data_IF_204682868766
#
_entry.id   IF_204682868766
#
_cell.length_a   1.000
_cell.length_b   1.000
_cell.length_c   1.000
_cell.angle_alpha   90.00
_cell.angle_beta   90.00
_cell.angle_gamma   90.00
#
_symmetry.space_group_name_H-M   'P 1'
#
loop_
_entity.id
_entity.type
_entity.pdbx_description
1 polymer ?
#
# COMPACT_ATOMS: atom_id res chain seq x y z
N UNK A 1 2.42 17.57 16.21
CA UNK A 1 3.80 17.69 15.05
C UNK A 1 3.25 16.65 14.08
N UNK A 2 2.45 15.33 14.19
CA UNK A 2 2.23 14.41 13.13
C UNK A 2 0.66 15.51 12.25
N UNK A 3 -0.18 15.67 13.21
CA UNK A 3 -1.47 16.39 12.65
C UNK A 3 -1.30 17.89 11.85
N UNK A 4 -0.16 18.63 11.98
CA UNK A 4 -0.09 19.45 11.27
C UNK A 4 0.65 19.63 10.05
N UNK A 5 1.44 18.55 9.90
CA UNK A 5 2.15 18.40 8.82
C UNK A 5 1.22 17.31 8.02
N UNK A 6 0.35 16.51 8.07
CA UNK A 6 -0.30 15.35 7.29
C UNK A 6 -1.61 15.94 6.10
N UNK A 7 -2.07 17.39 6.60
CA UNK A 7 -2.53 17.69 5.74
C UNK A 7 -1.62 18.41 3.93
N UNK A 8 -0.60 18.61 4.30
CA UNK A 8 0.18 18.74 3.49
C UNK A 8 0.99 17.77 2.47
N UNK A 9 1.28 16.98 3.48
CA UNK A 9 1.52 15.43 3.51
C UNK A 9 0.59 14.57 2.07
N UNK A 10 -0.52 14.69 2.93
CA UNK A 10 -1.58 14.15 1.91
C UNK A 10 -2.59 14.59 0.70
N UNK A 11 -1.54 16.04 0.73
CA UNK A 11 -1.82 17.09 -0.75
C UNK A 11 -0.96 16.34 -1.70
N UNK A 12 0.13 16.21 -1.37
CA UNK A 12 1.03 16.06 -2.13
C UNK A 12 0.85 14.49 -2.63
N UNK A 13 0.94 13.13 -1.63
CA UNK A 13 0.58 11.90 -1.51
C UNK A 13 -0.43 11.94 -2.48
N UNK A 14 -1.64 12.29 -3.00
CA UNK A 14 -2.95 12.63 -3.74
C UNK A 14 -2.26 12.94 -5.30
N UNK A 15 -1.47 13.89 -5.13
CA UNK A 15 -0.81 14.14 -6.47
C UNK A 15 0.31 13.21 -7.11
N UNK A 16 0.81 12.29 -6.50
CA UNK A 16 1.64 11.38 -6.75
C UNK A 16 0.71 9.99 -7.03
N UNK A 17 -0.38 9.51 -6.39
CA UNK A 17 -0.80 8.82 -6.48
C UNK A 17 -1.47 8.67 -7.81
N UNK A 18 -2.03 10.27 -8.53
CA UNK A 18 -2.25 10.00 -9.68
C UNK A 18 -1.12 10.02 -10.93
N UNK A 19 -0.54 10.44 -10.58
CA UNK A 19 0.96 10.62 -11.34
C UNK A 19 1.22 8.82 -11.51
N UNK A 20 0.99 8.56 -10.68
CA UNK A 20 1.24 6.67 -10.55
C UNK A 20 -0.09 6.02 -11.41
N UNK A 21 -1.06 6.41 -10.98
CA UNK A 21 -2.09 6.10 -11.60
C UNK A 21 -2.21 5.93 -13.02
N UNK A 22 -1.43 7.33 -13.37
CA UNK A 22 -1.22 7.10 -14.89
C UNK A 22 -0.18 7.02 -15.34
N UNK A 23 0.78 7.09 -15.21
CA UNK A 23 1.88 5.97 -15.72
C UNK A 23 1.37 4.32 -15.53
N UNK A 24 0.58 3.73 -14.83
CA UNK A 24 -0.10 2.67 -14.56
C UNK A 24 -0.49 2.48 -15.91
N UNK A 25 -1.96 3.57 -16.27
CA UNK A 25 -2.25 3.67 -17.28
C UNK A 25 -3.19 1.88 -17.60
N UNK A 26 -3.61 1.33 -18.41
CA UNK A 26 -3.88 -0.04 -18.76
C UNK A 26 -3.30 -1.37 -18.34
N UNK A 27 -1.88 -0.75 -18.20
CA UNK A 27 -1.02 -2.01 -17.76
C UNK A 27 -1.76 -2.86 -16.41
N UNK A 28 -1.39 -4.13 -16.27
CA UNK A 28 -1.88 -5.11 -14.76
C UNK A 28 -0.73 -4.74 -13.89
N UNK A 29 0.87 -4.73 -14.17
CA UNK A 29 1.99 -4.07 -13.31
C UNK A 29 2.63 -3.04 -14.14
N UNK A 30 3.62 -2.77 -13.11
CA UNK A 30 4.32 -1.30 -13.80
C UNK A 30 4.92 -1.69 -15.05
N UNK A 31 5.62 -2.85 -15.25
CA UNK A 31 6.15 -3.04 -16.23
C UNK A 31 5.63 -3.91 -17.57
N UNK A 32 3.95 -3.83 -17.40
CA UNK A 32 3.34 -4.36 -18.43
C UNK A 32 2.06 -5.65 -18.01
N UNK A 33 2.05 -6.25 -18.47
CA UNK A 33 1.03 -7.47 -18.18
C UNK A 33 1.75 -8.71 -17.00
N UNK A 34 2.90 -8.67 -17.22
CA UNK A 34 4.06 -9.37 -16.21
C UNK A 34 4.24 -8.96 -15.16
N UNK A 35 4.22 -10.02 -13.57
CA UNK A 35 4.59 -8.83 -12.82
C UNK A 35 6.43 -9.19 -12.39
N UNK A 36 6.73 -8.05 -12.08
CA UNK A 36 8.62 -7.79 -11.79
C UNK A 36 8.69 -7.01 -10.51
N UNK A 37 9.73 -7.34 -10.06
CA UNK A 37 10.42 -6.85 -8.84
C UNK A 37 10.07 -5.76 -8.46
N UNK A 38 10.34 -4.54 -9.42
CA UNK A 38 9.27 -2.77 -8.97
C UNK A 38 8.06 -3.09 -8.25
N UNK A 39 7.46 -4.12 -8.41
CA UNK A 39 5.79 -4.41 -8.59
C UNK A 39 5.84 -4.35 -6.75
N UNK A 40 6.87 -5.45 -6.14
CA UNK A 40 6.96 -5.64 -4.82
C UNK A 40 6.91 -4.47 -3.81
N UNK A 41 7.84 -3.52 -4.45
CA UNK A 41 8.25 -2.28 -3.75
C UNK A 41 6.89 -1.39 -3.48
N UNK A 42 6.25 -1.23 -4.76
CA UNK A 42 5.09 -0.02 -5.21
C UNK A 42 4.15 -0.96 -4.22
N UNK A 43 3.65 -1.88 -4.36
CA UNK A 43 2.55 -2.99 -3.59
C UNK A 43 3.00 -3.16 -2.19
N UNK A 44 4.06 -2.91 -1.92
CA UNK A 44 5.03 -2.72 -0.34
C UNK A 44 4.22 -1.06 0.30
N UNK A 45 4.62 -0.22 -0.61
CA UNK A 45 4.50 0.83 -0.29
C UNK A 45 2.64 1.53 -0.18
N UNK A 46 2.14 1.28 -0.93
CA UNK A 46 0.73 0.69 -0.83
C UNK A 46 -0.05 0.14 0.31
N UNK A 47 0.17 -0.67 0.60
CA UNK A 47 0.16 -1.64 1.94
C UNK A 47 0.14 -0.22 2.94
N UNK A 48 1.21 -0.01 3.00
CA UNK A 48 1.70 0.70 4.40
C UNK A 48 0.86 2.70 4.18
N UNK A 49 0.73 2.95 2.89
CA UNK A 49 0.02 4.46 2.82
C UNK A 49 -1.52 4.27 3.07
N UNK A 50 -1.77 2.72 2.37
CA UNK A 50 -3.45 2.74 3.23
C UNK A 50 -3.52 2.45 4.69
N UNK A 51 -2.67 1.62 5.08
CA UNK A 51 -2.34 1.59 6.61
C UNK A 51 -2.22 3.05 7.88
N UNK A 52 -1.45 4.27 6.62
CA UNK A 52 -1.38 5.43 7.49
C UNK A 52 -2.71 6.34 7.21
N UNK A 53 -3.34 6.01 6.13
CA UNK A 53 -4.62 6.49 5.40
C UNK A 53 -6.11 5.72 4.30
N UNK A 54 -6.77 5.05 5.19
CA UNK A 54 -7.49 3.93 4.77
C UNK A 54 -7.49 4.69 3.31
N UNK A 55 -8.01 6.06 3.39
CA UNK A 55 -9.17 6.33 2.15
C UNK A 55 -8.16 7.02 1.13
N UNK A 56 -6.98 6.93 1.14
CA UNK A 56 -6.00 7.36 0.19
C UNK A 56 -5.66 7.47 -1.50
N UNK A 57 -6.25 5.72 -1.80
CA UNK A 57 -6.66 5.66 -3.47
C UNK A 57 -8.13 5.81 -3.46
N UNK A 58 -8.79 6.27 -2.59
CA UNK A 58 -10.47 6.68 -2.92
C UNK A 58 -10.62 7.01 -4.43
N UNK A 59 -9.44 8.02 -4.95
CA UNK A 59 -9.24 9.15 -6.14
C UNK A 59 -8.76 7.97 -7.03
N UNK A 60 -7.71 6.96 -7.03
CA UNK A 60 -7.02 5.91 -7.87
C UNK A 60 -7.46 4.32 -7.54
N UNK A 61 -8.54 4.63 -8.49
CA UNK A 61 -9.40 2.72 -8.51
C UNK A 61 -8.55 2.12 -9.55
N UNK A 62 -7.86 2.23 -10.64
CA UNK A 62 -6.92 1.69 -10.56
C UNK A 62 -5.52 1.21 -10.01
N UNK A 63 -5.24 1.99 -9.08
CA UNK A 63 -3.98 1.51 -7.57
C UNK A 63 -4.53 0.72 -7.13
N UNK A 64 -6.10 0.90 -6.85
CA UNK A 64 -6.76 0.16 -5.89
C UNK A 64 -6.49 -1.36 -6.26
N UNK A 65 -7.48 -1.82 -7.46
CA UNK A 65 -7.17 -2.75 -8.17
C UNK A 65 -5.88 -3.65 -8.36
N UNK A 66 -4.86 -2.09 -8.50
CA UNK A 66 -3.57 -2.63 -8.12
C UNK A 66 -3.01 -3.68 -7.07
N UNK A 67 -3.06 -2.74 -6.16
CA UNK A 67 -2.86 -3.54 -4.68
C UNK A 67 -3.86 -4.88 -4.26
N UNK A 68 -4.76 -4.74 -4.86
CA UNK A 68 -5.73 -5.86 -4.47
C UNK A 68 -5.06 -6.89 -5.17
N UNK A 69 -4.78 -6.56 -6.26
CA UNK A 69 -3.97 -7.94 -7.25
C UNK A 69 -3.26 -8.28 -6.50
N UNK A 70 -2.04 -7.56 -6.10
CA UNK A 70 -0.46 -7.49 -5.57
C UNK A 70 -1.04 -8.17 -4.06
N UNK A 71 -1.51 -8.03 -3.40
CA UNK A 71 -1.66 -8.90 -1.89
C UNK A 71 -2.69 -10.18 -2.12
N UNK A 72 -3.18 -10.43 -3.16
CA UNK A 72 -4.12 -11.40 -3.43
C UNK A 72 -3.53 -12.61 -4.63
N UNK A 73 -1.72 -12.66 -5.24
CA UNK A 73 -1.18 -12.88 -5.70
C UNK A 73 -0.57 -14.56 -5.01
N UNK A 74 -1.02 -15.93 -5.31
CA UNK A 74 -0.72 -16.94 -4.53
C UNK A 74 0.08 -17.04 -3.77
N UNK A 75 1.46 -16.92 -3.64
CA UNK A 75 2.47 -16.66 -3.39
C UNK A 75 2.84 -15.79 -1.93
N UNK A 76 2.49 -14.64 -2.16
CA UNK A 76 2.13 -13.39 -1.47
C UNK A 76 1.10 -13.60 -0.18
N UNK A 77 0.10 -14.16 -0.73
CA UNK A 77 -1.11 -14.25 -0.15
C UNK A 77 -0.97 -15.64 1.22
N UNK A 78 -0.35 -16.73 0.32
CA UNK A 78 -0.20 -18.07 1.14
C UNK A 78 1.11 -17.54 2.24
N UNK A 79 1.80 -16.60 1.90
CA UNK A 79 3.20 -15.97 3.04
C UNK A 79 2.36 -14.99 3.95
N UNK A 80 1.26 -14.62 3.75
CA UNK A 80 0.64 -13.46 4.84
C UNK A 80 0.08 -14.61 5.46
N UNK A 81 -0.41 -15.45 5.28
CA UNK A 81 -1.21 -16.02 6.16
C UNK A 81 -0.48 -17.27 6.99
N UNK A 82 0.97 -17.20 6.07
CA UNK A 82 2.09 -18.29 6.91
C UNK A 82 2.13 -18.19 8.81
N UNK A 83 2.83 -18.65 10.04
CA UNK A 83 2.97 -18.53 10.61
C UNK A 83 4.62 -17.74 10.71
N UNK A 84 5.23 -17.58 9.63
CA UNK A 84 6.44 -16.84 8.92
C UNK A 84 6.09 -15.60 8.92
N UNK A 85 4.86 -15.06 8.38
CA UNK A 85 4.86 -13.90 8.42
C UNK A 85 4.42 -12.71 9.85
N UNK A 86 4.96 -11.86 9.76
CA UNK A 86 5.17 -11.25 11.29
C UNK A 86 4.64 -9.48 11.03
N UNK A 87 3.30 -9.24 11.62
CA UNK A 87 3.25 -7.76 10.95
C UNK A 87 3.88 -7.07 12.24
N UNK A 88 4.62 -6.64 11.15
CA UNK A 88 5.57 -5.46 12.10
C UNK A 88 5.03 -3.81 12.11
N UNK A 89 5.30 -3.03 12.78
CA UNK A 89 5.35 -1.58 12.78
C UNK A 89 6.14 -1.30 11.61
N UNK A 90 5.27 -0.29 10.33
CA UNK A 90 6.11 0.07 9.06
C UNK A 90 7.49 0.51 9.77
N UNK A 91 7.46 1.16 10.67
CA UNK A 91 8.48 2.38 11.06
C UNK A 91 9.27 1.87 12.09
N UNK A 92 10.61 2.58 12.80
CA UNK A 92 11.44 2.41 13.91
C UNK A 92 10.52 3.26 14.98
N UNK A 93 10.79 2.14 16.29
CA UNK A 93 10.17 2.75 17.35
C UNK A 93 10.28 4.16 17.73
N UNK A 94 11.20 4.98 17.05
CA UNK A 94 11.51 6.56 17.19
C UNK A 94 10.41 7.26 16.56
N UNK A 95 9.72 6.59 15.20
CA UNK A 95 8.65 7.40 14.15
C UNK A 95 7.49 7.57 15.09
N UNK A 96 7.14 9.03 14.64
CA UNK A 96 6.25 9.59 15.10
C UNK A 96 5.11 8.45 14.84
N UNK A 97 4.86 8.15 13.47
CA UNK A 97 3.86 7.23 13.48
C UNK A 97 4.43 6.17 13.09
N UNK A 98 4.37 4.87 13.32
CA UNK A 98 4.84 3.68 13.06
C UNK A 98 3.50 2.42 12.49
N UNK A 99 2.47 2.36 12.70
CA UNK A 99 1.57 1.95 12.02
C UNK A 99 1.17 0.45 12.88
N UNK A 100 1.60 0.58 14.01
CA UNK A 100 0.88 -0.25 15.34
C UNK A 100 -0.07 0.15 15.46
N UNK A 101 -1.08 0.75 15.26
CA UNK A 101 -2.50 1.08 15.54
C UNK A 101 -3.31 0.65 14.47
N UNK A 102 -2.99 0.11 13.57
CA UNK A 102 -3.69 -0.74 11.95
C UNK A 102 -3.86 -1.45 12.03
N UNK A 103 -4.14 -2.68 12.98
CA UNK A 103 -4.37 -4.04 12.44
C UNK A 103 -5.28 -4.52 12.08
N UNK A 104 -6.11 -3.94 11.79
CA UNK A 104 -7.68 -4.19 11.38
C UNK A 104 -7.92 -3.86 9.68
N UNK A 105 -6.74 -3.51 8.78
CA UNK A 105 -6.90 -3.16 7.62
C UNK A 105 -5.95 -4.66 6.73
N UNK A 106 -4.91 -5.02 6.59
CA UNK A 106 -4.17 -6.21 6.45
C UNK A 106 -5.37 -7.37 6.75
N UNK A 107 -5.98 -7.23 7.92
CA UNK A 107 -7.05 -8.58 8.20
C UNK A 107 -8.18 -8.62 7.29
N UNK A 108 -8.60 -7.41 6.65
CA UNK A 108 -10.25 -7.04 6.22
C UNK A 108 -9.57 -7.49 4.51
N UNK A 109 -8.31 -7.52 4.14
CA UNK A 109 -7.79 -7.85 2.64
C UNK A 109 -7.18 -9.27 2.35
N UNK A 110 -7.17 -9.90 3.57
CA UNK A 110 -6.78 -10.98 3.39
C UNK A 110 -8.23 -12.39 3.52
N UNK A 111 -9.39 -11.82 4.40
CA UNK A 111 -10.62 -12.10 4.67
C UNK A 111 -11.93 -11.87 3.11
#
# INVERSE_FOLDING_TARGET
LQEFFKPDFLEKLRRRLTDIERYLGEKQWLTGDEINYPDFALGDLLCQLVKFEPACLGHTPRLRAYLDRFVNLPNVKDYMASDEFKSRPCMLPRAMWRGDDAERYLYSVIE
#
